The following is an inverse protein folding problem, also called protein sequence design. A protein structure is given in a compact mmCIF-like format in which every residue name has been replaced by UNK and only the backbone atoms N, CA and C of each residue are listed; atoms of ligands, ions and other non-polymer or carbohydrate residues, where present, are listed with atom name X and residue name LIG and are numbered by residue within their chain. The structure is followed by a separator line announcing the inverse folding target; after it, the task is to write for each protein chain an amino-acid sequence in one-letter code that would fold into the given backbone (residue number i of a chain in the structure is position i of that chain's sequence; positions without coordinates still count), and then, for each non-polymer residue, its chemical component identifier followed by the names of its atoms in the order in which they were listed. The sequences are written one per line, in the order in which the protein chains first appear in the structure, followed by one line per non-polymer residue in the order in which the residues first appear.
data_IF_979797704461
#
_entry.id   IF_979797704461
#
_cell.length_a   1.000
_cell.length_b   1.000
_cell.length_c   1.000
_cell.angle_alpha   90.00
_cell.angle_beta   90.00
_cell.angle_gamma   90.00
#
_symmetry.space_group_name_H-M   'P 1'
#
loop_
_entity.id
_entity.type
_entity.pdbx_description
1 polymer ?
#
# COMPACT_ATOMS: atom_id res chain seq x y z
N UNK A 1 32.44 24.11 -20.98
CA UNK A 1 32.13 22.66 -19.93
C UNK A 1 33.66 22.95 -19.08
N UNK A 2 33.74 22.61 -18.16
CA UNK A 2 35.10 23.04 -16.92
C UNK A 2 34.74 24.12 -16.27
N UNK A 3 34.13 23.85 -14.94
CA UNK A 3 34.86 25.00 -13.80
C UNK A 3 35.08 24.06 -12.82
N UNK A 4 36.46 23.95 -12.30
CA UNK A 4 36.57 22.89 -11.11
C UNK A 4 36.11 22.80 -9.88
N UNK A 5 36.33 21.62 -9.34
CA UNK A 5 35.94 21.45 -7.82
C UNK A 5 37.10 22.13 -6.65
N UNK A 6 35.95 22.77 -6.04
CA UNK A 6 36.69 23.27 -4.68
C UNK A 6 36.77 22.36 -3.85
N UNK A 7 37.68 21.65 -3.50
CA UNK A 7 37.35 20.72 -1.52
C UNK A 7 37.47 21.87 -0.83
N UNK A 8 36.60 21.84 0.00
CA UNK A 8 36.95 22.90 1.45
C UNK A 8 36.24 21.47 2.93
N UNK A 9 37.88 21.31 2.93
CA UNK A 9 37.62 20.31 4.31
C UNK A 9 37.32 21.45 5.31
N UNK A 10 36.67 21.08 6.21
CA UNK A 10 36.16 21.43 7.38
C UNK A 10 35.92 20.58 8.17
N UNK A 11 37.00 20.05 9.15
CA UNK A 11 36.80 19.32 10.36
C UNK A 11 36.75 19.84 11.66
N UNK A 12 36.58 19.08 12.74
CA UNK A 12 36.30 18.91 13.95
C UNK A 12 34.52 19.43 14.40
N UNK A 13 34.12 18.27 15.00
CA UNK A 13 33.80 18.35 16.18
C UNK A 13 32.89 19.16 16.66
N UNK A 14 31.80 18.43 16.33
CA UNK A 14 30.43 19.06 17.20
C UNK A 14 29.76 18.35 17.71
N UNK A 15 29.56 17.19 18.32
CA UNK A 15 28.60 16.50 19.30
C UNK A 15 27.41 17.37 20.16
N UNK A 16 26.69 17.76 19.02
CA UNK A 16 25.37 17.89 19.75
C UNK A 16 25.35 17.11 20.47
N UNK A 17 25.18 17.24 22.15
CA UNK A 17 23.96 16.75 22.67
C UNK A 17 22.37 17.07 22.54
N UNK A 18 22.09 15.72 22.37
CA UNK A 18 20.45 16.00 22.23
C UNK A 18 20.08 16.58 23.75
N UNK A 19 19.40 17.56 24.18
CA UNK A 19 18.70 17.84 25.50
C UNK A 19 18.05 16.42 25.69
N UNK A 20 17.74 16.23 26.44
CA UNK A 20 17.05 14.99 26.98
C UNK A 20 15.94 15.76 27.55
N UNK A 21 14.19 15.72 26.62
CA UNK A 21 13.41 16.52 26.80
C UNK A 21 12.31 16.08 28.38
N UNK A 22 13.13 16.60 29.50
CA UNK A 22 12.64 15.57 30.67
C UNK A 22 10.92 17.12 30.23
N UNK A 23 9.86 16.27 30.43
CA UNK A 23 8.55 17.25 31.14
C UNK A 23 8.48 16.95 32.31
N UNK A 24 8.41 18.09 33.29
CA UNK A 24 7.88 18.01 34.83
C UNK A 24 6.66 17.94 34.59
N UNK A 25 6.15 16.82 35.50
CA UNK A 25 4.53 17.21 36.17
C UNK A 25 4.49 18.39 37.10
N UNK A 26 4.23 19.89 37.30
CA UNK A 26 3.85 20.72 38.17
C UNK A 26 2.95 20.42 38.73
N UNK A 27 2.55 20.08 40.16
CA UNK A 27 1.35 20.41 40.63
C UNK A 27 1.30 21.83 41.89
N UNK A 28 0.81 23.05 41.66
CA UNK A 28 0.74 24.23 42.74
C UNK A 28 -0.19 23.36 43.56
N UNK A 29 -0.09 24.55 44.50
CA UNK A 29 -0.80 24.89 45.94
C UNK A 29 -2.36 24.37 45.58
N UNK A 30 -2.64 24.54 44.54
CA UNK A 30 -4.74 24.55 43.84
C UNK A 30 -4.62 23.49 43.40
N UNK A 31 -3.83 22.83 43.33
CA UNK A 31 -4.10 21.16 42.65
C UNK A 31 -4.39 21.32 41.06
N UNK A 32 -3.92 22.19 40.24
CA UNK A 32 -3.30 22.73 39.02
C UNK A 32 -2.56 21.85 38.92
N UNK A 33 -2.73 20.98 37.29
CA UNK A 33 -1.37 20.13 36.87
C UNK A 33 -1.25 20.92 35.51
N UNK A 34 0.17 21.40 35.61
CA UNK A 34 1.11 22.03 34.59
C UNK A 34 2.23 20.73 34.21
N UNK A 35 2.21 21.19 32.68
CA UNK A 35 3.66 20.56 32.17
C UNK A 35 4.38 21.05 32.09
N UNK A 36 5.40 21.79 32.71
CA UNK A 36 6.51 22.15 31.80
C UNK A 36 8.30 21.71 31.41
N UNK A 37 8.77 22.07 30.74
CA UNK A 37 10.23 21.85 30.14
C UNK A 37 11.30 21.61 31.49
N UNK A 38 11.08 22.74 32.23
CA UNK A 38 12.06 23.23 32.97
C UNK A 38 11.28 22.41 34.98
N UNK A 39 12.26 22.39 35.44
CA UNK A 39 12.09 22.11 36.93
C UNK A 39 10.89 23.08 37.29
N UNK A 40 10.06 22.33 38.21
CA UNK A 40 9.40 23.73 38.90
C UNK A 40 9.66 24.28 39.87
N UNK A 41 9.76 25.72 39.65
CA UNK A 41 9.75 26.55 40.84
C UNK A 41 8.78 26.65 41.49
N UNK A 42 8.63 26.40 42.75
CA UNK A 42 7.88 26.81 43.49
C UNK A 42 6.86 25.23 43.92
N UNK A 43 6.97 24.38 42.91
CA UNK A 43 5.98 22.95 43.14
C UNK A 43 5.94 22.48 44.79
N UNK A 44 4.99 21.85 45.23
CA UNK A 44 5.02 21.10 46.43
C UNK A 44 5.27 19.54 45.84
N UNK A 45 5.36 19.31 45.10
CA UNK A 45 5.77 18.27 44.40
C UNK A 45 5.75 17.78 42.81
N UNK A 46 7.37 18.02 42.34
CA UNK A 46 7.69 17.33 41.20
C UNK A 46 7.98 16.13 40.91
N UNK A 47 7.58 15.35 40.10
CA UNK A 47 8.10 14.39 39.41
C UNK A 47 8.39 14.32 37.93
N UNK A 48 9.53 13.69 37.99
CA UNK A 48 10.20 14.01 36.18
C UNK A 48 9.52 12.86 35.87
N UNK A 49 8.64 13.07 34.52
CA UNK A 49 8.04 12.12 33.65
C UNK A 49 8.53 11.61 32.76
N UNK A 50 9.61 10.40 32.63
CA UNK A 50 10.15 9.67 31.70
C UNK A 50 9.42 9.58 30.75
N UNK A 51 9.19 10.57 29.07
CA UNK A 51 8.61 9.82 28.23
C UNK A 51 8.95 9.26 27.26
N UNK A 52 8.85 7.73 27.87
CA UNK A 52 9.37 7.16 26.59
C UNK A 52 8.80 6.55 25.44
N UNK A 53 8.54 6.71 24.43
CA UNK A 53 8.03 6.76 23.03
C UNK A 53 8.30 5.08 22.68
N UNK A 54 6.41 4.84 22.59
CA UNK A 54 5.88 3.53 22.73
C UNK A 54 7.00 2.84 21.34
N UNK A 55 8.01 2.54 21.18
CA UNK A 55 8.61 1.52 20.37
C UNK A 55 9.02 0.27 21.20
N UNK A 56 8.33 -0.95 21.22
CA UNK A 56 8.51 -2.53 21.63
C UNK A 56 8.01 -3.14 22.63
N UNK A 57 7.40 -3.98 22.11
CA UNK A 57 6.62 -5.08 23.18
C UNK A 57 5.70 -4.52 24.45
N UNK A 58 5.00 -5.10 24.23
CA UNK A 58 3.68 -4.70 25.91
C UNK A 58 4.83 -5.62 27.39
N UNK A 59 4.97 -5.03 27.89
CA UNK A 59 5.72 -5.67 29.44
C UNK A 59 4.08 -6.00 29.95
N UNK A 60 4.18 -7.47 30.57
CA UNK A 60 3.11 -7.89 31.38
C UNK A 60 2.57 -6.89 32.71
N UNK A 61 1.01 -6.99 31.97
CA UNK A 61 0.28 -6.39 33.56
C UNK A 61 0.61 -7.10 34.78
N UNK A 62 0.68 -6.46 36.06
CA UNK A 62 0.84 -7.33 37.69
C UNK A 62 -0.44 -7.80 37.53
N UNK A 63 -0.52 -9.09 38.47
CA UNK A 63 -1.93 -9.71 38.45
C UNK A 63 -2.99 -8.91 39.53
N UNK A 64 -4.06 -8.13 39.31
CA UNK A 64 -4.93 -7.66 39.90
C UNK A 64 -5.88 -8.81 40.27
N UNK A 65 -6.04 -8.99 41.60
CA UNK A 65 -7.06 -9.89 42.36
C UNK A 65 -7.91 -8.84 43.05
N UNK A 66 -9.25 -9.27 42.06
CA UNK A 66 -10.64 -9.02 42.78
C UNK A 66 -11.55 -7.98 41.99
N UNK A 67 -12.21 -8.02 41.21
CA UNK A 67 -13.44 -8.46 41.76
C UNK A 67 -14.42 -9.06 40.62
N UNK A 68 -15.33 -10.02 41.02
CA UNK A 68 -16.25 -10.96 40.44
C UNK A 68 -17.50 -9.90 40.42
N UNK A 69 -17.57 -9.23 39.19
CA UNK A 69 -18.87 -8.56 38.33
C UNK A 69 -19.20 -8.81 36.72
N UNK A 70 -20.17 -10.21 37.06
CA UNK A 70 -21.50 -9.76 36.67
C UNK A 70 -21.28 -9.86 34.77
N UNK A 71 -22.04 -11.18 34.34
CA UNK A 71 -22.71 -11.14 32.91
C UNK A 71 -23.27 -9.77 32.22
N UNK A 72 -22.56 -9.51 31.70
CA UNK A 72 -22.83 -8.41 30.84
C UNK A 72 -21.95 -8.25 29.58
N UNK A 73 -22.74 -7.96 28.42
CA UNK A 73 -22.36 -8.10 26.61
C UNK A 73 -21.39 -7.13 26.77
N UNK A 74 -20.30 -7.25 26.47
CA UNK A 74 -19.32 -6.15 25.80
C UNK A 74 -19.96 -5.12 25.14
N UNK A 75 -19.99 -4.40 25.98
CA UNK A 75 -20.46 -2.74 25.18
C UNK A 75 -19.38 -2.25 24.28
N UNK A 76 -19.15 -2.59 23.34
CA UNK A 76 -17.91 -2.17 22.67
C UNK A 76 -17.57 -0.83 22.80
N UNK A 77 -16.10 -0.51 23.17
CA UNK A 77 -15.54 0.77 23.38
C UNK A 77 -15.87 2.07 22.23
N UNK A 78 -15.97 3.74 22.60
CA UNK A 78 -15.61 4.12 21.76
C UNK A 78 -15.00 4.25 20.23
N UNK A 79 -13.87 3.56 21.02
CA UNK A 79 -12.77 3.37 19.69
C UNK A 79 -13.07 2.41 18.94
N UNK A 80 -13.90 1.54 19.34
CA UNK A 80 -14.43 -0.22 18.45
C UNK A 80 -14.96 -0.22 17.75
N UNK A 81 -15.77 1.31 18.08
CA UNK A 81 -17.37 1.63 17.03
C UNK A 81 -16.52 3.01 15.90
N UNK A 82 -15.42 3.84 16.24
CA UNK A 82 -14.79 4.68 15.79
C UNK A 82 -13.87 3.31 14.22
N UNK A 83 -13.40 2.71 15.11
CA UNK A 83 -12.45 1.74 13.86
C UNK A 83 -13.19 0.69 13.05
N UNK A 84 -14.76 0.31 13.38
CA UNK A 84 -15.48 0.22 12.55
C UNK A 84 -16.01 0.61 11.61
N UNK A 85 -16.32 1.83 11.97
CA UNK A 85 -16.84 2.89 11.15
C UNK A 85 -15.39 3.20 9.96
N UNK A 86 -14.69 3.15 10.35
CA UNK A 86 -13.12 3.88 9.63
C UNK A 86 -13.44 2.11 8.35
N UNK A 87 -13.09 0.98 8.95
CA UNK A 87 -13.20 -0.48 8.13
C UNK A 87 -14.46 -0.38 7.37
N UNK A 88 -15.71 0.33 7.50
CA UNK A 88 -16.30 0.48 6.37
C UNK A 88 -16.05 1.55 5.41
N UNK A 89 -15.68 3.00 5.93
CA UNK A 89 -15.78 3.58 5.03
C UNK A 89 -14.61 3.27 3.82
N UNK A 90 -13.61 2.38 4.61
CA UNK A 90 -12.21 1.87 3.53
C UNK A 90 -12.88 1.15 2.66
N UNK A 91 -13.69 -0.01 2.83
CA UNK A 91 -14.26 -0.64 1.85
C UNK A 91 -15.11 -0.43 0.97
N UNK A 92 -15.81 1.12 1.28
CA UNK A 92 -16.94 1.42 0.49
C UNK A 92 -15.87 2.65 -0.79
N UNK A 93 -14.70 3.18 -0.26
CA UNK A 93 -13.70 4.19 -0.74
C UNK A 93 -12.90 2.80 -2.01
N UNK A 94 -12.84 1.40 -1.42
CA UNK A 94 -11.96 0.38 -2.44
C UNK A 94 -13.32 0.03 -3.40
N UNK A 95 -14.45 -0.27 -2.88
CA UNK A 95 -15.17 -0.25 -4.29
C UNK A 95 -15.61 0.74 -5.02
N UNK A 96 -15.50 1.66 -4.69
CA UNK A 96 -15.81 2.83 -5.39
C UNK A 96 -14.52 2.70 -6.68
N UNK A 97 -13.45 2.86 -5.84
CA UNK A 97 -12.07 2.36 -7.01
C UNK A 97 -12.29 1.43 -8.03
N UNK A 98 -12.74 -0.12 -7.50
CA UNK A 98 -12.90 -0.81 -8.20
C UNK A 98 -13.86 -0.58 -9.44
N UNK A 99 -14.98 0.30 -8.83
CA UNK A 99 -15.98 0.34 -10.27
C UNK A 99 -15.63 1.47 -11.15
N UNK A 100 -15.03 2.47 -10.19
CA UNK A 100 -15.16 3.77 -11.84
C UNK A 100 -13.07 3.88 -12.50
N UNK A 101 -12.56 2.69 -11.96
CA UNK A 101 -11.20 2.84 -12.13
C UNK A 101 -10.23 1.34 -12.66
N UNK A 102 -10.54 0.21 -11.76
CA UNK A 102 -9.68 -1.05 -11.65
C UNK A 102 -10.16 -1.75 -12.71
N UNK A 103 -11.76 -1.50 -13.30
CA UNK A 103 -12.26 -2.81 -13.66
C UNK A 103 -12.56 -2.14 -15.08
N UNK A 104 -12.30 -0.92 -15.29
CA UNK A 104 -12.79 -0.02 -16.76
C UNK A 104 -10.71 -0.31 -17.33
N UNK A 105 -10.42 -0.01 -16.69
CA UNK A 105 -8.73 0.37 -16.98
C UNK A 105 -7.87 -1.27 -17.42
N UNK A 106 -8.70 -2.32 -16.55
CA UNK A 106 -8.50 -3.93 -17.01
C UNK A 106 -8.95 -4.68 -18.11
N UNK A 107 -10.51 -4.09 -18.52
CA UNK A 107 -11.10 -4.38 -19.73
C UNK A 107 -10.07 -3.59 -20.93
N UNK A 108 -9.61 -2.09 -20.58
CA UNK A 108 -9.06 -1.33 -21.78
C UNK A 108 -7.80 -1.69 -21.66
N UNK A 109 -6.76 -2.67 -20.94
CA UNK A 109 -5.71 -3.73 -21.32
C UNK A 109 -5.81 -4.41 -22.28
N UNK A 110 -7.25 -5.46 -22.01
CA UNK A 110 -7.26 -6.55 -22.47
C UNK A 110 -7.91 -6.03 -24.30
N UNK A 111 -8.68 -5.13 -24.60
CA UNK A 111 -8.50 -4.36 -25.65
C UNK A 111 -7.51 -3.68 -26.38
N UNK A 112 -6.67 -3.64 -25.99
CA UNK A 112 -5.19 -2.81 -26.06
C UNK A 112 -4.53 -4.13 -26.67
N UNK A 113 -3.98 -5.37 -25.81
CA UNK A 113 -3.62 -6.20 -26.07
C UNK A 113 -4.33 -7.15 -27.15
N UNK A 114 -5.21 -6.99 -27.52
CA UNK A 114 -6.48 -7.54 -28.60
C UNK A 114 -6.13 -6.93 -30.07
N UNK A 115 -6.16 -5.63 -29.84
CA UNK A 115 -5.39 -5.14 -31.22
C UNK A 115 -4.37 -5.07 -31.01
N UNK A 116 -3.16 -4.95 -30.65
CA UNK A 116 -1.24 -5.06 -30.26
C UNK A 116 -1.35 -6.86 -31.28
N UNK A 117 -1.66 -7.60 -30.40
CA UNK A 117 -1.65 -8.76 -31.18
C UNK A 117 -2.32 -8.74 -32.76
N UNK A 118 -3.42 -8.46 -33.18
CA UNK A 118 -3.79 -8.80 -34.04
C UNK A 118 -3.06 -7.87 -35.30
N UNK A 119 -2.28 -7.00 -35.01
CA UNK A 119 -1.63 -6.00 -35.88
C UNK A 119 -0.25 -6.91 -35.84
N UNK A 120 0.18 -7.37 -34.97
CA UNK A 120 1.44 -8.51 -34.85
C UNK A 120 1.36 -9.61 -36.13
N UNK A 121 0.12 -10.05 -35.84
CA UNK A 121 -0.55 -11.12 -36.48
C UNK A 121 -0.41 -10.96 -38.37
N UNK A 122 -1.01 -10.00 -38.58
CA UNK A 122 -1.53 -9.12 -39.17
C UNK A 122 0.07 -8.52 -40.76
N UNK A 123 0.84 -8.04 -39.67
CA UNK A 123 1.98 -7.62 -40.13
C UNK A 123 2.79 -8.58 -40.68
N UNK A 124 3.15 -10.09 -39.76
CA UNK A 124 3.43 -11.21 -40.22
C UNK A 124 2.89 -12.30 -41.58
N UNK A 125 1.69 -11.67 -41.34
CA UNK A 125 0.36 -12.26 -42.75
C UNK A 125 1.14 -11.59 -44.07
N UNK A 126 1.10 -10.31 -44.11
CA UNK A 126 1.07 -9.46 -44.97
C UNK A 126 2.92 -9.82 -45.51
N UNK A 127 3.95 -9.73 -44.98
CA UNK A 127 5.30 -10.45 -45.14
C UNK A 127 5.26 -11.64 -45.57
N UNK A 128 4.36 -12.74 -44.97
CA UNK A 128 3.63 -13.75 -45.83
C UNK A 128 3.37 -13.64 -47.44
N UNK A 129 2.23 -12.74 -47.52
CA UNK A 129 2.00 -12.97 -48.92
C UNK A 129 2.50 -12.13 -49.56
N UNK A 130 3.46 -11.43 -49.44
CA UNK A 130 4.48 -10.22 -50.48
C UNK A 130 5.65 -11.63 -50.74
N UNK A 131 5.97 -12.51 -49.87
CA UNK A 131 7.13 -13.66 -49.81
C UNK A 131 7.15 -14.41 -50.94
N UNK A 132 5.61 -15.11 -50.35
CA UNK A 132 4.98 -16.11 -51.48
C UNK A 132 5.08 -15.32 -53.16
N UNK A 133 5.00 -14.14 -53.56
CA UNK A 133 5.34 -14.29 -54.71
C UNK A 133 6.40 -14.06 -54.97
N UNK A 134 8.16 -14.33 -54.60
CA UNK A 134 9.36 -14.26 -54.65
C UNK A 134 9.53 -16.02 -54.45
N UNK A 135 10.45 -16.47 -55.52
CA UNK A 135 10.87 -17.49 -55.80
C UNK A 135 11.91 -18.64 -54.91
N UNK A 136 11.94 -18.40 -53.50
CA UNK A 136 11.98 -18.48 -52.31
C UNK A 136 11.10 -19.81 -51.65
N UNK A 137 10.09 -20.10 -51.55
CA UNK A 137 8.63 -20.42 -51.15
C UNK A 137 8.52 -21.28 -49.73
N UNK A 138 9.42 -22.31 -50.46
CA UNK A 138 9.60 -23.67 -48.98
C UNK A 138 9.88 -23.25 -47.51
N UNK A 139 11.15 -22.79 -47.78
CA UNK A 139 11.70 -22.48 -46.67
C UNK A 139 11.11 -21.23 -45.70
N UNK A 140 10.94 -19.77 -46.29
CA UNK A 140 10.64 -18.95 -45.84
C UNK A 140 9.29 -19.03 -44.86
N UNK A 141 8.15 -19.67 -45.73
CA UNK A 141 6.85 -19.90 -45.87
C UNK A 141 7.23 -21.04 -43.92
N UNK A 142 7.76 -21.52 -43.75
CA UNK A 142 8.07 -22.09 -42.41
C UNK A 142 8.28 -21.51 -41.37
N UNK A 143 9.55 -20.73 -41.36
CA UNK A 143 10.41 -19.91 -40.97
C UNK A 143 8.82 -18.49 -40.32
N UNK A 144 8.21 -18.20 -41.26
CA UNK A 144 6.97 -17.02 -41.31
C UNK A 144 6.02 -18.00 -40.25
N UNK A 145 5.47 -19.24 -40.39
CA UNK A 145 4.31 -20.35 -40.02
C UNK A 145 4.85 -20.49 -38.42
N UNK A 146 6.34 -20.55 -37.90
CA UNK A 146 7.17 -20.43 -36.54
C UNK A 146 6.82 -19.40 -35.99
N UNK A 147 7.04 -18.06 -37.08
CA UNK A 147 7.35 -16.88 -36.08
C UNK A 147 5.54 -16.59 -35.48
N UNK A 148 4.12 -16.76 -36.84
CA UNK A 148 2.80 -16.67 -36.44
C UNK A 148 2.53 -17.74 -35.20
N UNK A 149 3.19 -19.19 -34.89
CA UNK A 149 2.31 -19.24 -34.14
C UNK A 149 3.46 -18.81 -32.15
N UNK A 150 4.49 -18.16 -32.71
CA UNK A 150 5.41 -17.91 -31.64
C UNK A 150 4.49 -16.26 -31.02
N UNK A 151 3.82 -15.85 -31.74
CA UNK A 151 2.93 -14.87 -31.38
C UNK A 151 2.03 -15.13 -30.58
N UNK A 152 1.39 -15.85 -31.75
CA UNK A 152 -0.25 -16.54 -31.41
C UNK A 152 0.08 -16.97 -29.79
N UNK A 153 0.91 -17.74 -29.78
CA UNK A 153 1.48 -18.14 -28.00
C UNK A 153 2.20 -17.32 -27.00
N UNK A 154 2.27 -16.08 -27.27
CA UNK A 154 2.65 -14.95 -26.77
C UNK A 154 1.20 -14.05 -26.41
N UNK A 155 0.32 -13.79 -27.30
CA UNK A 155 -0.96 -13.09 -27.55
C UNK A 155 -1.94 -13.94 -26.66
N UNK A 156 -1.65 -15.17 -26.71
CA UNK A 156 -3.03 -16.47 -25.95
C UNK A 156 -2.42 -15.93 -24.08
N UNK A 157 -0.80 -16.14 -23.65
CA UNK A 157 -0.14 -15.88 -22.66
C UNK A 157 -0.51 -14.74 -21.83
N UNK A 158 -0.85 -13.74 -22.66
CA UNK A 158 -1.08 -11.87 -22.00
C UNK A 158 -1.99 -11.89 -22.29
N UNK A 159 -3.14 -12.54 -22.66
CA UNK A 159 -4.88 -12.55 -22.64
C UNK A 159 -5.06 -12.87 -21.45
N UNK A 160 -4.13 -14.41 -21.01
CA UNK A 160 -4.80 -15.15 -19.61
C UNK A 160 -4.66 -14.41 -18.43
N UNK A 161 -3.11 -13.66 -18.69
CA UNK A 161 -3.29 -13.09 -17.64
C UNK A 161 -3.79 -11.65 -17.30
N UNK A 162 -4.16 -10.95 -18.70
CA UNK A 162 -4.85 -9.80 -17.84
C UNK A 162 -6.56 -10.43 -17.63
N UNK A 163 -6.74 -11.49 -18.09
CA UNK A 163 -8.51 -11.71 -17.96
C UNK A 163 -8.36 -12.39 -16.59
N UNK A 164 -7.12 -12.99 -15.79
CA UNK A 164 -6.76 -13.40 -14.45
C UNK A 164 -7.02 -12.12 -13.62
N UNK A 165 -7.00 -10.95 -14.00
CA UNK A 165 -6.48 -9.50 -13.26
C UNK A 165 -8.06 -9.33 -13.02
N UNK A 166 -8.72 -9.47 -14.20
CA UNK A 166 -10.22 -8.88 -14.13
C UNK A 166 -11.03 -9.63 -13.44
N UNK A 167 -10.76 -10.70 -13.64
CA UNK A 167 -11.30 -12.08 -12.95
C UNK A 167 -11.34 -11.40 -11.41
N UNK A 168 -10.02 -11.36 -10.75
CA UNK A 168 -9.67 -10.95 -9.36
C UNK A 168 -10.28 -9.65 -9.06
N UNK A 169 -9.89 -8.60 -9.84
CA UNK A 169 -11.23 -7.44 -9.53
C UNK A 169 -12.75 -7.50 -9.51
N UNK A 170 -13.68 -8.01 -10.42
CA UNK A 170 -14.42 -8.63 -10.29
C UNK A 170 -15.11 -9.52 -8.91
N UNK A 171 -13.97 -10.80 -8.30
CA UNK A 171 -13.90 -11.33 -7.14
C UNK A 171 -13.97 -10.15 -6.12
N UNK A 172 -13.00 -9.65 -6.01
CA UNK A 172 -12.66 -8.34 -5.01
C UNK A 172 -14.09 -7.38 -4.71
N UNK A 173 -14.21 -7.43 -5.50
CA UNK A 173 -15.99 -6.28 -5.85
C UNK A 173 -17.28 -7.42 -5.13
N UNK A 174 -17.28 -8.69 -5.59
CA UNK A 174 -18.60 -9.05 -5.38
C UNK A 174 -18.26 -9.33 -3.68
N UNK A 175 -17.04 -9.81 -2.80
CA UNK A 175 -16.93 -9.95 -1.65
C UNK A 175 -16.56 -8.39 -1.13
N UNK A 176 -16.71 -7.49 -1.61
CA UNK A 176 -16.90 -6.50 -0.71
C UNK A 176 -18.37 -5.59 -0.61
N UNK A 177 -19.06 -6.33 -1.86
CA UNK A 177 -20.43 -6.41 -1.78
C UNK A 177 -20.82 -7.02 -0.82
N UNK A 178 -20.45 -8.25 -0.54
CA UNK A 178 -21.19 -9.12 0.26
C UNK A 178 -21.06 -8.49 1.80
N UNK A 179 -19.72 -8.16 2.14
CA UNK A 179 -19.18 -7.63 3.42
C UNK A 179 -20.70 -6.48 3.89
N UNK A 180 -20.17 -5.68 3.22
CA UNK A 180 -20.89 -4.20 2.90
C UNK A 180 -22.73 -4.85 3.10
N UNK A 181 -23.22 -5.57 2.99
CA UNK A 181 -24.50 -6.10 2.63
C UNK A 181 -24.76 -6.88 4.19
N UNK A 182 -23.58 -7.33 4.83
CA UNK A 182 -23.73 -7.52 6.54
C UNK A 182 -24.27 -6.58 7.37
N UNK A 183 -25.46 -6.71 7.92
CA UNK A 183 -25.75 -5.89 9.34
C UNK A 183 -25.08 -5.81 10.04
#
# INVERSE_FOLDING_TARGET
MHCRHWVIAIGLAGWTCVPAWAVYKCVDANGRVTFQQSACSGATQGAKLDVQPASGYPASPPPSNAATADSSSPRASEADRLNALSARLAKENRLSTLNNLSIGGAQDDIARARRQCQAELDAVRNRKKLASNDLAGATWEQSLSAEMQAIAAQCDTEQRRLQAILDRYLTEKQDLERELAKP
#
